data_IF_147100192432
#
_entry.id   IF_147100192432
#
_cell.length_a   1.000
_cell.length_b   1.000
_cell.length_c   1.000
_cell.angle_alpha   90.00
_cell.angle_beta   90.00
_cell.angle_gamma   90.00
#
_symmetry.space_group_name_H-M   'P 1'
#
loop_
_entity.id
_entity.type
_entity.pdbx_description
1 polymer ?
#
# COMPACT_ATOMS: atom_id res chain seq x y z
N UNK A 1 -5.17 -2.39 2.96
CA UNK A 1 -4.72 -2.90 1.86
C UNK A 1 -3.75 -2.00 0.89
N UNK A 2 -2.95 -2.36 0.12
CA UNK A 2 -2.23 -1.53 -0.36
C UNK A 2 -2.20 -1.35 -2.12
N UNK A 3 -2.30 -0.11 -2.35
CA UNK A 3 -2.64 -0.15 -3.84
C UNK A 3 -1.73 0.85 -4.77
N UNK A 4 -0.81 0.43 -5.69
CA UNK A 4 0.06 1.27 -6.67
C UNK A 4 -0.64 2.83 -7.14
N UNK A 5 -0.83 3.70 -6.80
CA UNK A 5 -1.06 5.28 -6.99
C UNK A 5 -0.68 5.69 -8.32
N UNK A 6 0.44 5.09 -8.85
CA UNK A 6 0.99 5.66 -10.09
C UNK A 6 0.16 4.52 -11.30
N UNK A 7 -0.57 3.10 -10.86
CA UNK A 7 -1.53 2.64 -11.93
C UNK A 7 -2.58 3.50 -12.14
N UNK A 8 -3.50 3.48 -13.22
CA UNK A 8 -4.80 4.08 -13.21
C UNK A 8 -5.74 3.51 -12.25
N UNK A 9 -7.03 3.91 -12.24
CA UNK A 9 -8.04 3.54 -11.27
C UNK A 9 -8.56 1.89 -12.22
N UNK A 10 -8.62 1.89 -12.94
CA UNK A 10 -9.05 0.62 -13.53
C UNK A 10 -7.81 -0.51 -13.12
N UNK A 11 -6.99 -0.17 -13.20
CA UNK A 11 -6.08 -1.19 -13.15
C UNK A 11 -5.50 -1.20 -11.30
N UNK A 12 -4.95 -0.11 -10.67
CA UNK A 12 -4.79 0.15 -9.73
C UNK A 12 -5.99 -1.20 -8.49
N UNK A 13 -7.20 -1.32 -8.69
CA UNK A 13 -7.87 -2.06 -8.16
C UNK A 13 -8.14 -3.67 -8.88
N UNK A 14 -7.21 -4.17 -9.78
CA UNK A 14 -7.22 -5.39 -10.29
C UNK A 14 -7.23 -6.67 -8.91
N UNK A 15 -7.45 -7.36 -8.70
CA UNK A 15 -6.68 -8.20 -7.83
C UNK A 15 -5.68 -8.62 -7.56
N UNK A 16 -4.67 -8.62 -9.43
CA UNK A 16 -3.23 -8.57 -9.41
C UNK A 16 -2.71 -7.59 -8.92
N UNK A 17 -2.55 -6.57 -8.66
CA UNK A 17 -2.44 -5.24 -7.97
C UNK A 17 -3.10 -4.86 -6.74
N UNK A 18 -3.70 -5.70 -5.86
CA UNK A 18 -3.82 -5.33 -4.54
C UNK A 18 -3.10 -6.17 -3.90
N UNK A 19 -2.23 -5.80 -2.52
CA UNK A 19 -1.15 -6.14 -2.05
C UNK A 19 -2.26 -6.12 -0.67
N UNK A 20 -1.77 -7.16 0.00
CA UNK A 20 -2.44 -7.03 1.90
C UNK A 20 -1.54 -7.71 2.91
N UNK A 21 -0.75 -6.91 3.32
CA UNK A 21 0.58 -7.21 4.03
C UNK A 21 -0.03 -8.03 5.16
N UNK A 22 -1.31 -7.93 5.99
CA UNK A 22 -1.56 -8.55 7.08
C UNK A 22 -3.06 -8.22 7.38
N UNK A 23 -3.98 -9.49 8.34
CA UNK A 23 -5.26 -9.04 8.46
C UNK A 23 -5.21 -9.30 10.07
N UNK A 24 -6.18 -8.04 10.64
CA UNK A 24 -6.07 -8.00 12.14
C UNK A 24 -7.45 -9.38 12.55
N UNK A 25 -7.23 -10.33 13.01
CA UNK A 25 -7.98 -11.06 13.71
C UNK A 25 -9.36 -10.64 14.56
N UNK A 26 -10.76 -11.33 14.11
CA UNK A 26 -11.67 -10.66 14.97
C UNK A 26 -11.56 -11.21 16.10
N UNK A 27 -12.71 -11.21 17.25
CA UNK A 27 -13.25 -10.52 17.29
C UNK A 27 -12.67 -8.56 18.15
N UNK A 28 -11.29 -8.89 18.84
CA UNK A 28 -10.79 -7.76 19.95
C UNK A 28 -9.90 -6.34 18.93
N UNK A 29 -10.34 -5.51 19.27
CA UNK A 29 -8.99 -4.37 18.38
C UNK A 29 -7.94 -4.70 19.08
N UNK A 30 -7.11 -4.65 17.91
CA UNK A 30 -5.65 -4.93 18.70
C UNK A 30 -5.14 -3.48 18.79
N UNK A 31 -4.35 -4.04 20.52
CA UNK A 31 -3.79 -2.80 21.30
C UNK A 31 -2.79 -2.03 20.12
N UNK A 32 -1.86 -0.87 20.07
CA UNK A 32 -1.34 -0.47 19.69
C UNK A 32 0.37 -1.20 19.16
N UNK A 33 0.49 -1.48 20.81
CA UNK A 33 1.61 -2.67 20.02
C UNK A 33 1.31 -3.51 19.53
N UNK A 34 0.02 -4.74 18.99
CA UNK A 34 -0.39 -5.69 18.35
C UNK A 34 -0.39 -5.60 16.97
N UNK A 35 -0.36 -3.97 16.58
CA UNK A 35 -0.48 -3.06 15.39
C UNK A 35 0.91 -3.19 14.85
N UNK A 36 1.90 -2.38 15.81
CA UNK A 36 2.86 -2.11 15.66
C UNK A 36 3.89 -3.36 15.31
N UNK A 37 3.54 -4.63 15.70
CA UNK A 37 3.85 -5.84 15.46
C UNK A 37 3.64 -6.64 14.10
N UNK A 38 1.97 -6.40 13.92
CA UNK A 38 1.87 -6.23 12.40
C UNK A 38 2.58 -5.36 11.31
N UNK A 39 2.80 -4.55 11.68
CA UNK A 39 3.36 -3.92 10.63
C UNK A 39 4.59 -3.32 10.43
N UNK A 40 5.57 -3.89 11.75
CA UNK A 40 6.70 -3.75 11.52
C UNK A 40 7.33 -4.83 10.71
N UNK A 41 7.05 -5.86 10.14
CA UNK A 41 7.94 -6.35 8.66
C UNK A 41 7.62 -5.49 7.38
N UNK A 42 6.62 -5.26 6.97
CA UNK A 42 6.15 -4.25 6.49
C UNK A 42 6.87 -2.90 6.48
N UNK A 43 6.60 -2.42 6.94
CA UNK A 43 7.84 -0.86 7.80
C UNK A 43 9.46 -1.79 6.99
N UNK A 44 9.80 -2.93 7.66
CA UNK A 44 11.06 -3.20 7.34
C UNK A 44 11.55 -3.38 5.63
N UNK A 45 10.29 -3.95 5.13
CA UNK A 45 10.66 -3.57 2.95
C UNK A 45 10.17 -2.39 2.75
N UNK A 46 9.89 -1.44 3.19
CA UNK A 46 10.11 -0.22 2.96
C UNK A 46 10.89 0.11 3.10
N UNK A 47 11.60 0.41 3.86
CA UNK A 47 12.60 1.10 3.98
C UNK A 47 13.79 1.35 2.87
N UNK A 48 14.23 0.34 2.35
CA UNK A 48 14.87 -0.38 1.09
C UNK A 48 14.28 0.78 -0.20
N UNK A 49 13.06 0.64 -0.33
CA UNK A 49 12.47 1.25 -1.39
C UNK A 49 12.66 2.81 -0.99
N UNK A 50 12.30 3.12 0.08
CA UNK A 50 12.44 4.55 0.71
C UNK A 50 13.72 5.04 0.12
N UNK A 51 14.83 4.23 -0.02
CA UNK A 51 16.48 4.98 -0.04
C UNK A 51 16.61 5.18 -1.76
N UNK A 52 15.46 4.04 -2.15
CA UNK A 52 15.33 3.63 -3.23
C UNK A 52 15.98 2.91 -4.44
N UNK A 53 15.79 2.64 -5.66
CA UNK A 53 16.17 1.42 -6.14
C UNK A 53 16.35 1.81 -7.89
N UNK A 54 17.53 1.71 -8.06
CA UNK A 54 18.01 1.61 -9.64
C UNK A 54 17.56 0.53 -10.35
N UNK A 55 17.29 0.37 -11.04
CA UNK A 55 16.48 -0.38 -12.41
C UNK A 55 17.78 -0.15 -13.20
N UNK A 56 18.03 -1.66 -13.89
CA UNK A 56 19.00 -1.61 -14.84
C UNK A 56 18.28 -1.47 -16.23
N UNK A 57 18.97 -0.93 -16.89
CA UNK A 57 19.40 -0.34 -18.37
C UNK A 57 17.39 -1.43 -19.22
N UNK A 58 16.58 -0.82 -20.20
CA UNK A 58 16.00 -1.51 -20.47
C UNK A 58 16.01 -1.47 -21.77
N UNK A 59 15.50 -1.98 -23.10
CA UNK A 59 15.18 -1.43 -24.17
C UNK A 59 14.18 -0.42 -24.60
N UNK A 60 13.84 0.07 -23.69
CA UNK A 60 12.65 0.62 -23.86
C UNK A 60 13.02 2.20 -22.52
N UNK A 61 14.45 1.75 -21.82
CA UNK A 61 14.89 2.52 -20.85
C UNK A 61 16.30 3.18 -20.96
N UNK A 62 17.33 2.89 -22.14
CA UNK A 62 18.65 2.90 -21.82
C UNK A 62 19.37 3.28 -21.00
N UNK A 63 18.79 4.48 -20.08
CA UNK A 63 19.51 4.70 -19.21
C UNK A 63 19.42 4.39 -17.35
N UNK A 64 18.40 2.98 -17.42
CA UNK A 64 17.80 2.51 -16.51
C UNK A 64 16.68 3.48 -16.15
N UNK A 65 16.47 3.03 -14.52
CA UNK A 65 15.25 4.44 -14.33
C UNK A 65 15.99 4.25 -12.27
N UNK A 66 15.74 5.60 -11.64
CA UNK A 66 15.97 5.11 -10.45
C UNK A 66 14.03 5.49 -9.95
N UNK A 67 13.86 4.58 -8.83
CA UNK A 67 12.46 4.90 -8.29
C UNK A 67 12.29 5.01 -6.91
N UNK A 68 11.87 5.48 -6.09
CA UNK A 68 11.52 5.59 -4.49
C UNK A 68 10.00 5.12 -4.42
N UNK A 69 9.90 4.51 -3.69
CA UNK A 69 8.41 4.20 -3.12
C UNK A 69 8.07 4.48 -2.04
N UNK A 70 6.81 5.14 -1.88
CA UNK A 70 6.28 5.76 -0.43
C UNK A 70 4.72 5.05 -0.09
N UNK A 71 4.84 5.10 0.97
CA UNK A 71 3.25 4.57 1.31
C UNK A 71 2.35 5.84 2.22
N UNK A 72 1.35 6.01 1.53
CA UNK A 72 0.17 6.72 1.86
C UNK A 72 -0.76 6.32 2.80
N UNK A 73 -0.55 6.50 4.26
CA UNK A 73 -1.64 5.39 5.21
C UNK A 73 -2.97 6.47 5.18
N UNK A 74 -4.13 6.04 4.91
CA UNK A 74 -5.35 6.65 5.43
C UNK A 74 -5.80 5.72 6.54
N UNK A 75 -6.21 6.35 7.58
CA UNK A 75 -6.75 5.98 9.14
C UNK A 75 -8.21 7.10 9.26
N UNK A 76 -8.76 6.45 9.47
CA UNK A 76 -10.41 6.97 9.49
C UNK A 76 -11.43 5.73 9.63
N UNK A 77 -12.46 6.64 10.10
CA UNK A 77 -13.96 5.34 10.76
C UNK A 77 -14.69 5.07 8.93
N UNK A 78 -15.17 4.45 9.18
CA UNK A 78 -15.93 3.67 7.75
C UNK A 78 -16.70 4.88 6.68
N UNK A 79 -17.26 5.64 7.20
CA UNK A 79 -18.16 6.87 6.46
C UNK A 79 -17.12 7.92 6.04
N UNK A 80 -15.98 8.08 6.47
CA UNK A 80 -14.85 9.16 6.29
C UNK A 80 -14.11 8.28 5.04
N UNK A 81 -13.59 6.87 5.63
CA UNK A 81 -12.57 6.17 4.44
C UNK A 81 -14.00 5.94 3.06
N UNK A 82 -15.25 5.93 3.46
CA UNK A 82 -15.61 5.83 2.06
C UNK A 82 -15.96 7.01 1.23
N UNK A 83 -15.82 8.27 1.62
CA UNK A 83 -15.36 9.38 1.09
C UNK A 83 -14.29 9.65 0.54
N UNK A 84 -12.68 8.97 1.31
CA UNK A 84 -11.48 9.01 0.58
C UNK A 84 -11.16 8.37 -0.24
N UNK A 85 -12.36 6.95 -0.60
CA UNK A 85 -11.93 5.75 -1.38
C UNK A 85 -12.89 5.75 -2.66
N UNK A 86 -13.87 6.49 -2.62
CA UNK A 86 -14.99 6.27 -3.38
C UNK A 86 -15.76 5.02 -3.33
N UNK A 87 -15.71 4.73 -2.41
CA UNK A 87 -16.58 4.01 -2.12
C UNK A 87 -17.69 4.22 -1.94
N UNK A 88 -18.79 3.39 -2.40
CA UNK A 88 -20.07 3.90 -2.00
C UNK A 88 -20.62 3.25 -1.21
N UNK A 89 -20.68 3.04 -0.15
CA UNK A 89 -21.86 2.17 1.17
C UNK A 89 -22.55 1.33 0.46
N UNK A 90 -22.60 0.15 0.93
CA UNK A 90 -23.77 -0.78 0.60
C UNK A 90 -24.20 -1.39 1.90
N UNK A 91 -25.54 -1.03 1.54
CA UNK A 91 -26.69 -1.42 2.79
C UNK A 91 -26.80 -2.60 3.41
#
# INVERSE_FOLDING_TARGET
MLICLNLSPSERLKPENIYVPGIIPSPKEPTSLQLNYLLMPLIKKLKEPWQGYHFVPTSTGPSGCFVRVAILMAIADVAAMHKLTGFVPHS
#
